data_IF_181723757560
#
_entry.id   IF_181723757560
#
_cell.length_a   1.000
_cell.length_b   1.000
_cell.length_c   1.000
_cell.angle_alpha   90.00
_cell.angle_beta   90.00
_cell.angle_gamma   90.00
#
_symmetry.space_group_name_H-M   'P 1'
#
loop_
_entity.id
_entity.type
_entity.pdbx_description
1 polymer ?
#
# COMPACT_ATOMS: atom_id res chain seq x y z
N UNK A 1 30.10 -21.31 10.37
CA UNK A 1 29.14 -20.55 10.05
C UNK A 1 27.63 -21.35 9.93
N UNK A 2 26.76 -21.33 10.84
CA UNK A 2 25.34 -22.18 10.52
C UNK A 2 24.37 -20.89 9.78
N UNK A 3 24.68 -21.23 8.13
CA UNK A 3 23.97 -20.43 7.04
C UNK A 3 22.28 -20.77 7.91
N UNK A 4 21.44 -19.45 8.37
CA UNK A 4 20.08 -19.56 8.87
C UNK A 4 19.41 -19.71 7.43
N UNK A 5 18.64 -20.84 7.33
CA UNK A 5 17.68 -21.35 5.99
C UNK A 5 16.34 -20.75 6.52
N UNK A 6 15.65 -20.20 5.88
CA UNK A 6 14.24 -19.45 5.99
C UNK A 6 13.02 -20.57 4.95
N UNK A 7 12.07 -20.82 5.46
CA UNK A 7 11.26 -21.46 4.54
C UNK A 7 10.37 -20.60 4.24
N UNK A 8 10.13 -19.56 4.49
CA UNK A 8 9.09 -18.55 3.97
C UNK A 8 9.57 -17.16 4.38
N UNK A 9 9.14 -16.14 3.73
CA UNK A 9 9.34 -15.12 3.21
C UNK A 9 7.89 -14.19 3.59
N UNK A 10 7.65 -13.09 4.44
CA UNK A 10 6.30 -12.01 4.36
C UNK A 10 6.86 -11.21 4.04
N UNK A 11 6.57 -10.61 2.66
CA UNK A 11 6.69 -8.81 2.67
C UNK A 11 5.54 -8.06 2.75
N UNK A 12 5.89 -6.96 3.22
CA UNK A 12 4.84 -5.82 2.92
C UNK A 12 4.66 -5.22 1.64
N UNK A 13 3.68 -4.44 1.02
CA UNK A 13 3.78 -3.93 0.19
C UNK A 13 3.88 -2.95 -0.20
N UNK A 14 3.56 -1.72 0.11
CA UNK A 14 3.57 -0.19 0.08
C UNK A 14 4.89 -0.27 0.78
N UNK A 15 5.77 0.30 -0.09
CA UNK A 15 7.34 0.65 0.39
C UNK A 15 8.24 -0.11 0.00
N UNK A 16 7.54 -1.42 0.19
CA UNK A 16 8.57 -2.97 0.18
C UNK A 16 8.31 -3.62 -1.67
N UNK A 17 7.36 -3.66 -1.56
CA UNK A 17 6.95 -4.06 -2.92
C UNK A 17 7.00 -4.04 -4.20
N UNK A 18 5.90 -2.58 -3.95
CA UNK A 18 5.62 -1.55 -4.72
C UNK A 18 6.43 0.00 -3.89
N UNK A 19 6.40 0.77 -4.99
CA UNK A 19 6.68 2.61 -4.23
C UNK A 19 4.81 2.68 -5.13
N UNK A 20 4.33 3.02 -3.86
CA UNK A 20 2.99 3.17 -4.43
C UNK A 20 2.77 4.77 -3.99
N UNK A 21 3.59 5.58 -3.52
CA UNK A 21 3.61 7.21 -3.59
C UNK A 21 3.02 7.92 -4.32
N UNK A 22 3.30 8.06 -5.89
CA UNK A 22 2.65 8.73 -6.95
C UNK A 22 0.69 8.36 -6.61
N UNK A 23 0.12 7.51 -6.50
CA UNK A 23 -1.11 6.93 -6.35
C UNK A 23 -1.63 7.48 -4.97
N UNK A 24 -0.92 7.17 -4.02
CA UNK A 24 -1.24 7.73 -2.65
C UNK A 24 -1.26 9.09 -2.09
N UNK A 25 -0.32 9.64 -2.97
CA UNK A 25 -0.11 11.23 -2.63
C UNK A 25 -1.37 11.78 -3.71
N UNK A 26 -1.58 11.81 -4.83
CA UNK A 26 -2.80 12.12 -5.96
C UNK A 26 -4.08 11.86 -4.83
N UNK A 27 -4.60 10.76 -4.47
CA UNK A 27 -5.30 10.41 -4.08
C UNK A 27 -5.87 11.74 -2.34
N UNK A 28 -4.44 11.08 -1.56
CA UNK A 28 -4.47 12.40 -0.58
C UNK A 28 -4.19 13.89 -0.82
N UNK A 29 -3.53 14.33 -2.01
CA UNK A 29 -3.71 16.15 -2.27
C UNK A 29 -5.30 16.27 -2.92
N UNK A 30 -6.09 15.08 -3.84
CA UNK A 30 -7.22 15.69 -3.77
C UNK A 30 -8.28 15.29 -3.04
N UNK A 31 -8.17 14.23 -1.47
CA UNK A 31 -9.53 14.47 -0.24
C UNK A 31 -8.97 15.74 0.40
N UNK A 32 -7.63 16.16 0.68
CA UNK A 32 -7.41 17.42 1.03
C UNK A 32 -7.83 18.68 0.53
N UNK A 33 -7.94 19.06 -0.62
CA UNK A 33 -8.54 19.97 -1.33
C UNK A 33 -10.33 20.19 -1.42
N UNK A 34 -10.81 18.68 -1.16
CA UNK A 34 -12.08 18.76 -1.27
C UNK A 34 -12.32 18.65 -0.22
N UNK A 35 -11.80 18.54 1.68
CA UNK A 35 -12.03 18.81 2.73
C UNK A 35 -11.48 20.41 2.66
N UNK A 36 -11.22 21.33 1.94
CA UNK A 36 -10.78 22.91 1.90
C UNK A 36 -9.63 23.29 3.11
N UNK A 37 -8.56 22.09 3.07
CA UNK A 37 -7.64 22.02 4.06
C UNK A 37 -6.43 22.43 3.18
N UNK A 38 -5.39 23.25 3.40
CA UNK A 38 -4.39 23.41 2.87
C UNK A 38 -3.38 22.74 2.31
N UNK A 39 -2.83 22.95 1.51
CA UNK A 39 -1.50 21.66 0.39
C UNK A 39 -0.90 21.10 1.49
N UNK A 40 -0.79 19.85 1.37
CA UNK A 40 0.21 19.43 2.36
C UNK A 40 1.59 19.19 1.55
N UNK A 41 2.83 19.62 2.16
CA UNK A 41 3.92 19.02 2.00
C UNK A 41 4.48 17.52 1.64
N UNK A 42 5.38 17.48 1.38
CA UNK A 42 5.88 15.82 0.61
C UNK A 42 6.14 15.11 1.68
N UNK A 43 7.12 15.81 2.99
CA UNK A 43 7.17 15.02 4.19
C UNK A 43 5.95 14.63 4.89
N UNK A 44 4.55 15.32 4.87
CA UNK A 44 3.74 14.78 5.34
C UNK A 44 2.53 13.84 4.66
N UNK A 45 2.88 13.99 3.40
CA UNK A 45 2.48 13.08 2.45
C UNK A 45 2.78 12.14 2.61
N UNK A 46 4.57 11.66 2.56
CA UNK A 46 5.04 10.26 3.16
C UNK A 46 4.17 9.56 4.61
N UNK A 47 3.90 10.33 5.30
CA UNK A 47 2.97 9.59 6.42
C UNK A 47 1.80 9.19 6.23
N UNK A 48 1.57 9.19 4.93
CA UNK A 48 0.24 8.59 4.33
C UNK A 48 0.18 7.23 4.01
N UNK A 49 1.75 6.81 3.76
CA UNK A 49 2.15 5.77 3.35
C UNK A 49 2.24 4.47 3.95
N UNK A 50 1.80 3.39 4.18
CA UNK A 50 1.48 2.35 4.81
C UNK A 50 0.58 2.32 6.24
N UNK A 51 -0.07 3.39 7.02
CA UNK A 51 -0.59 3.24 7.58
C UNK A 51 -2.43 3.22 6.80
N UNK A 52 -3.44 3.01 7.73
CA UNK A 52 -4.52 3.14 7.02
C UNK A 52 -4.91 4.61 6.87
N UNK A 53 -5.37 5.11 5.93
CA UNK A 53 -6.12 6.04 5.54
C UNK A 53 -6.90 6.93 6.58
N UNK A 54 -7.54 6.48 7.35
CA UNK A 54 -8.36 7.23 7.54
C UNK A 54 -7.98 7.58 9.27
N UNK A 55 -7.04 6.88 9.61
CA UNK A 55 -6.05 7.17 10.95
C UNK A 55 -5.31 8.22 10.25
N UNK A 56 -4.41 8.54 9.52
CA UNK A 56 -3.40 9.60 8.89
C UNK A 56 -4.74 10.95 9.24
N UNK A 57 -5.83 10.53 8.64
CA UNK A 57 -6.91 12.04 8.58
C UNK A 57 -7.25 12.29 10.39
N UNK A 58 -7.38 11.68 10.57
CA UNK A 58 -7.85 11.34 12.05
C UNK A 58 -6.88 12.18 12.69
N UNK A 59 -5.59 11.95 12.77
CA UNK A 59 -4.34 12.34 13.13
C UNK A 59 -3.77 13.55 12.73
N UNK A 60 -4.21 13.89 11.48
CA UNK A 60 -3.59 15.30 10.99
C UNK A 60 -4.62 16.17 11.14
N UNK A 61 -6.21 15.97 11.13
CA UNK A 61 -6.85 16.97 11.47
C UNK A 61 -7.73 16.98 12.69
N UNK A 62 -7.60 16.23 13.45
CA UNK A 62 -8.51 16.04 14.72
C UNK A 62 -9.72 15.84 13.96
N UNK A 63 -10.17 15.11 13.14
CA UNK A 63 -11.45 14.60 12.60
C UNK A 63 -12.11 13.58 13.79
N UNK A 64 -13.38 13.78 13.91
CA UNK A 64 -14.62 12.98 14.45
C UNK A 64 -14.70 11.70 13.70
N UNK A 65 -15.56 10.87 13.79
CA UNK A 65 -15.84 9.60 13.01
C UNK A 65 -16.60 9.89 12.54
N UNK A 66 -17.74 10.86 12.11
CA UNK A 66 -18.32 10.73 10.87
C UNK A 66 -17.95 11.79 9.86
N UNK A 67 -16.61 12.70 10.15
CA UNK A 67 -16.10 13.56 9.58
C UNK A 67 -14.77 12.53 8.77
N UNK A 68 -14.08 11.47 9.97
CA UNK A 68 -12.98 10.58 9.14
C UNK A 68 -13.27 9.69 8.25
N UNK A 69 -14.96 8.79 8.37
CA UNK A 69 -15.53 8.59 7.74
C UNK A 69 -15.96 9.33 6.20
N UNK A 70 -16.43 10.45 6.51
CA UNK A 70 -16.51 10.72 4.77
C UNK A 70 -15.02 11.51 3.92
N UNK A 71 -13.95 11.56 5.01
CA UNK A 71 -12.97 12.19 4.23
C UNK A 71 -12.24 10.68 3.68
N UNK A 72 -12.00 9.72 4.13
CA UNK A 72 -11.56 8.46 3.63
C UNK A 72 -12.43 7.69 2.53
N UNK A 73 -13.78 8.09 2.78
CA UNK A 73 -14.98 7.55 1.14
C UNK A 73 -14.45 8.57 -0.22
N UNK A 74 -13.76 9.72 0.47
CA UNK A 74 -13.33 10.48 -0.69
C UNK A 74 -11.76 10.11 -1.29
N UNK A 75 -11.30 9.73 -0.79
CA UNK A 75 -10.16 9.01 -0.47
C UNK A 75 -9.83 7.95 -1.67
N UNK A 76 -10.75 6.92 -0.94
CA UNK A 76 -11.44 5.69 -1.54
C UNK A 76 -11.80 5.80 -3.09
N UNK A 77 -12.49 6.87 -3.32
CA UNK A 77 -13.28 6.74 -4.15
C UNK A 77 -12.02 7.30 -5.63
N UNK A 78 -11.39 8.35 -5.22
CA UNK A 78 -10.22 9.01 -6.03
C UNK A 78 -8.81 7.53 -6.16
N UNK A 79 -8.60 7.08 -5.27
CA UNK A 79 -7.71 5.81 -5.19
C UNK A 79 -8.16 4.61 -6.25
N UNK A 80 -9.34 4.29 -5.85
CA UNK A 80 -9.92 3.49 -6.77
C UNK A 80 -10.26 3.38 -8.10
N UNK A 81 -10.75 4.65 -8.36
CA UNK A 81 -10.81 5.29 -9.91
C UNK A 81 -10.08 5.73 -11.09
N UNK A 82 -8.98 6.55 -9.88
CA UNK A 82 -8.18 7.26 -10.76
C UNK A 82 -6.47 6.83 -10.57
N UNK A 83 -5.98 6.49 -9.14
CA UNK A 83 -4.61 6.49 -9.02
C UNK A 83 -4.15 5.23 -8.52
N UNK A 84 -4.80 4.17 -7.90
CA UNK A 84 -4.65 3.23 -7.78
C UNK A 84 -3.30 2.54 -8.19
N UNK A 85 -3.18 2.38 -9.95
CA UNK A 85 -2.27 1.68 -10.82
C UNK A 85 -1.17 2.93 -10.99
N UNK A 86 -0.93 3.93 -10.05
CA UNK A 86 0.69 5.07 -10.13
C UNK A 86 0.86 4.50 -9.31
N UNK A 87 1.46 3.41 -9.77
CA UNK A 87 2.79 2.79 -8.77
C UNK A 87 3.86 1.91 -9.31
N UNK A 88 4.88 1.52 -9.09
CA UNK A 88 6.12 1.09 -9.47
C UNK A 88 6.96 0.25 -8.58
N UNK A 89 7.25 -1.26 -9.10
CA UNK A 89 7.59 -2.30 -8.76
C UNK A 89 9.20 -1.85 -8.21
N UNK A 90 9.57 -1.87 -7.16
CA UNK A 90 10.92 -2.08 -7.02
C UNK A 90 12.01 -2.88 -7.81
N UNK A 91 13.35 -1.98 -8.19
CA UNK A 91 13.79 -2.59 -9.20
C UNK A 91 14.74 -3.48 -8.50
N UNK A 92 14.80 -4.74 -9.28
CA UNK A 92 15.35 -6.33 -8.23
C UNK A 92 14.48 -7.14 -7.22
N UNK A 93 13.36 -6.51 -7.02
CA UNK A 93 12.31 -7.42 -6.24
C UNK A 93 11.84 -8.78 -6.89
N UNK A 94 11.32 -8.60 -8.35
CA UNK A 94 10.99 -9.38 -8.49
C UNK A 94 11.82 -10.72 -8.68
N UNK A 95 13.14 -10.36 -9.27
CA UNK A 95 14.59 -11.53 -9.25
C UNK A 95 15.05 -11.85 -7.73
N UNK A 96 14.78 -10.80 -6.60
CA UNK A 96 14.97 -11.48 -5.21
C UNK A 96 13.99 -12.49 -5.06
N UNK A 97 12.34 -12.09 -5.01
CA UNK A 97 11.69 -13.28 -5.06
C UNK A 97 11.56 -14.38 -5.72
N UNK A 98 12.24 -14.54 -7.28
CA UNK A 98 12.49 -16.08 -7.94
C UNK A 98 13.43 -16.39 -6.99
N UNK A 99 14.40 -15.83 -6.91
CA UNK A 99 15.69 -16.53 -6.16
C UNK A 99 15.22 -17.20 -4.95
N UNK A 100 14.57 -16.33 -4.07
CA UNK A 100 13.99 -17.37 -2.96
C UNK A 100 13.13 -18.45 -2.84
N UNK A 101 12.22 -18.57 -4.33
CA UNK A 101 11.33 -19.34 -4.41
C UNK A 101 12.12 -20.58 -5.23
N UNK A 102 13.53 -20.18 -5.99
CA UNK A 102 14.50 -21.53 -6.32
C UNK A 102 14.77 -22.26 -5.44
N UNK A 103 14.96 -21.21 -3.84
CA UNK A 103 15.49 -22.33 -2.90
C UNK A 103 15.31 -22.81 -1.88
N UNK A 104 13.03 -22.82 -2.66
CA UNK A 104 12.05 -23.29 -1.61
C UNK A 104 11.58 -22.78 -0.64
N UNK A 105 11.70 -21.44 -0.66
CA UNK A 105 11.01 -20.29 -0.30
C UNK A 105 9.73 -19.98 -0.41
N UNK A 106 8.60 -19.98 0.63
CA UNK A 106 7.19 -19.63 0.29
C UNK A 106 7.33 -18.65 0.57
N UNK A 107 6.50 -17.62 -0.18
CA UNK A 107 6.09 -15.95 -0.66
C UNK A 107 4.79 -16.14 0.01
N UNK A 108 4.83 -15.09 1.09
CA UNK A 108 3.88 -14.32 1.38
C UNK A 108 3.84 -12.73 1.41
N UNK A 109 2.49 -12.11 1.42
CA UNK A 109 2.23 -10.65 1.22
C UNK A 109 1.69 -10.59 2.75
N UNK A 110 1.72 -9.70 3.37
CA UNK A 110 1.12 -9.03 4.62
C UNK A 110 0.78 -7.41 4.47
N UNK A 111 -0.13 -6.78 4.30
CA UNK A 111 -0.49 -5.23 4.22
C UNK A 111 -1.61 -4.71 4.90
N UNK A 112 -1.70 -3.91 5.62
CA UNK A 112 -2.64 -3.06 6.43
C UNK A 112 -3.77 -2.12 5.01
N UNK A 113 -2.81 -2.15 3.65
CA UNK A 113 -3.98 -2.34 2.72
C UNK A 113 -5.09 -2.87 2.27
N UNK A 114 -5.92 -2.19 2.38
CA UNK A 114 -7.24 -2.78 1.77
C UNK A 114 -7.08 -4.15 0.54
N UNK A 115 -7.22 -5.39 1.19
CA UNK A 115 -7.20 -6.27 0.35
C UNK A 115 -7.85 -6.20 -0.84
N UNK A 116 -8.73 -5.91 -1.38
CA UNK A 116 -9.43 -5.84 -3.13
C UNK A 116 -8.03 -4.94 -3.73
N UNK A 117 -7.94 -3.77 -2.91
CA UNK A 117 -7.11 -2.48 -3.81
C UNK A 117 -5.27 -3.87 -3.38
N UNK A 118 -4.59 -4.57 -2.67
CA UNK A 118 -3.72 -4.92 -2.31
C UNK A 118 -3.57 -6.60 -3.91
N UNK A 119 -4.68 -7.03 -3.72
CA UNK A 119 -5.01 -8.01 -5.02
C UNK A 119 -4.96 -7.56 -6.20
N UNK A 120 -5.36 -6.35 -6.51
CA UNK A 120 -5.77 -5.69 -8.06
C UNK A 120 -4.32 -5.39 -8.45
N UNK A 121 -3.41 -4.37 -7.31
CA UNK A 121 -2.16 -4.13 -7.67
C UNK A 121 -1.37 -5.08 -7.85
N UNK A 122 -1.11 -6.29 -6.91
CA UNK A 122 -0.09 -7.24 -7.12
C UNK A 122 -0.98 -8.35 -8.59
N UNK A 123 -1.68 -8.47 -8.94
CA UNK A 123 -2.10 -8.89 -10.22
C UNK A 123 -1.46 -7.91 -11.25
N UNK A 124 -1.98 -6.56 -11.50
CA UNK A 124 -1.37 -5.94 -12.29
C UNK A 124 0.23 -5.64 -12.62
N UNK A 125 0.85 -5.51 -11.67
CA UNK A 125 2.38 -6.09 -11.56
C UNK A 125 3.19 -7.43 -11.91
N UNK A 126 2.45 -8.54 -12.01
CA UNK A 126 2.30 -9.77 -11.90
C UNK A 126 3.07 -10.29 -10.80
N UNK A 127 2.95 -10.09 -9.79
CA UNK A 127 3.51 -10.38 -8.26
C UNK A 127 2.20 -11.60 -8.06
N UNK A 128 0.94 -12.45 -8.42
CA UNK A 128 0.45 -12.82 -7.99
C UNK A 128 0.62 -14.28 -7.94
N UNK A 129 1.44 -14.47 -9.09
CA UNK A 129 2.10 -15.92 -9.72
C UNK A 129 3.26 -16.43 -8.76
N UNK A 130 3.47 -15.36 -7.92
CA UNK A 130 4.65 -15.60 -7.13
C UNK A 130 4.78 -15.74 -5.79
N UNK A 131 3.70 -15.62 -5.31
CA UNK A 131 2.98 -15.23 -4.08
C UNK A 131 2.59 -16.64 -3.70
N UNK A 132 2.19 -17.43 -2.75
CA UNK A 132 2.01 -18.27 -1.93
C UNK A 132 0.71 -17.91 -1.44
N UNK A 133 1.13 -16.78 -0.25
CA UNK A 133 -0.32 -16.34 0.06
C UNK A 133 -0.27 -14.68 -0.05
N UNK A 134 -1.73 -13.92 0.25
CA UNK A 134 -1.55 -12.44 0.08
C UNK A 134 -2.96 -12.31 0.75
N UNK A 135 -2.45 -11.24 2.52
CA UNK A 135 -3.34 -11.31 3.23
C UNK A 135 -3.33 -9.30 3.24
N UNK A 136 -4.45 -8.99 3.05
CA UNK A 136 -4.94 -7.74 3.13
C UNK A 136 -5.81 -7.04 4.63
N UNK A 137 -6.02 -5.81 4.57
CA UNK A 137 -6.97 -5.54 5.28
C UNK A 137 -8.38 -5.53 5.40
N UNK A 138 -9.18 -6.06 6.38
CA UNK A 138 -10.14 -5.61 6.06
C UNK A 138 -10.91 -4.35 5.95
N UNK A 139 -12.05 -4.12 5.50
CA UNK A 139 -12.61 -2.63 5.46
C UNK A 139 -13.16 -1.93 6.86
#
# INVERSE_FOLDING_TARGET
>A
MNKKTYRGVIFDLDGTLLDTSEGVFASVRHTVEALGKPALDEATLRTFIGPPVKLSLIRLYGLDEDAANHATEIFRTQYKDHDLLKAEPYAGIKDLIRALRAQGCKIGVATLKREDYALTLLEHYHFTELCDSICGSDF
#
